data_IF_216697374282
#
_entry.id   IF_216697374282
#
_cell.length_a   1.000
_cell.length_b   1.000
_cell.length_c   1.000
_cell.angle_alpha   90.00
_cell.angle_beta   90.00
_cell.angle_gamma   90.00
#
_symmetry.space_group_name_H-M   'P 1'
#
loop_
_entity.id
_entity.type
_entity.pdbx_description
1 polymer ?
#
# COMPACT_ATOMS: atom_id res chain seq x y z
N UNK A 1 27.12 -6.95 15.24
CA UNK A 1 27.65 -6.76 13.56
C UNK A 1 27.00 -8.70 13.20
N UNK A 2 26.30 -8.72 12.67
CA UNK A 2 25.93 -10.27 12.21
C UNK A 2 26.71 -10.69 11.07
N UNK A 3 28.03 -11.44 11.38
CA UNK A 3 28.96 -11.90 10.54
C UNK A 3 28.49 -12.80 9.28
N UNK A 4 27.65 -13.72 8.94
CA UNK A 4 27.64 -14.14 7.71
C UNK A 4 26.97 -13.42 7.26
N UNK A 5 27.14 -13.10 5.49
CA UNK A 5 26.57 -12.62 4.58
C UNK A 5 24.95 -13.13 4.56
N UNK A 6 25.22 -14.36 4.43
CA UNK A 6 24.03 -14.97 4.45
C UNK A 6 22.75 -14.55 5.54
N UNK A 7 22.94 -14.73 6.64
CA UNK A 7 22.33 -14.43 7.70
C UNK A 7 21.81 -13.27 7.77
N UNK A 8 22.89 -11.90 7.28
CA UNK A 8 22.40 -10.67 6.92
C UNK A 8 21.31 -10.40 5.42
N UNK A 9 21.28 -11.38 4.60
CA UNK A 9 20.49 -11.38 3.71
C UNK A 9 19.32 -11.90 4.11
N UNK A 10 19.09 -12.72 4.50
CA UNK A 10 17.93 -13.45 5.64
C UNK A 10 17.26 -12.29 6.87
N UNK A 11 18.31 -11.36 7.45
CA UNK A 11 17.22 -10.79 8.31
C UNK A 11 17.11 -9.38 7.41
N UNK A 12 17.94 -9.24 6.10
CA UNK A 12 17.55 -8.43 5.57
C UNK A 12 15.77 -8.23 4.47
N UNK A 13 15.77 -9.81 4.21
CA UNK A 13 14.33 -10.45 3.97
C UNK A 13 13.32 -10.03 4.58
N UNK A 14 13.55 -10.64 6.21
CA UNK A 14 12.66 -10.83 7.07
C UNK A 14 12.26 -9.03 7.55
N UNK A 15 13.13 -8.28 7.70
CA UNK A 15 12.43 -6.94 7.54
C UNK A 15 11.91 -5.91 6.03
N UNK A 16 12.18 -6.38 5.06
CA UNK A 16 11.79 -6.05 4.51
C UNK A 16 9.94 -6.62 3.83
N UNK A 17 10.00 -7.76 4.69
CA UNK A 17 8.66 -8.83 4.53
C UNK A 17 8.00 -7.84 5.47
N UNK A 18 8.21 -7.94 6.87
CA UNK A 18 7.48 -7.41 8.15
C UNK A 18 7.35 -6.17 7.92
N UNK A 19 7.95 -4.59 7.34
CA UNK A 19 7.88 -4.05 6.93
C UNK A 19 6.21 -3.76 5.65
N UNK A 20 6.46 -4.52 4.82
CA UNK A 20 5.53 -4.73 3.97
C UNK A 20 4.07 -5.36 4.50
N UNK A 21 4.07 -6.11 5.22
CA UNK A 21 3.60 -6.65 6.04
C UNK A 21 2.79 -5.79 6.79
N UNK A 22 3.83 -4.78 7.64
CA UNK A 22 3.00 -3.57 8.74
C UNK A 22 2.18 -3.04 7.82
N UNK A 23 2.60 -2.50 6.43
CA UNK A 23 1.61 -1.69 5.71
C UNK A 23 0.62 -2.28 5.41
N UNK A 24 0.69 -4.02 4.70
CA UNK A 24 -1.01 -4.67 4.59
C UNK A 24 -1.43 -4.30 6.12
N UNK A 25 -1.08 -4.22 7.23
CA UNK A 25 -2.19 -4.56 8.33
C UNK A 25 -2.45 -2.93 8.87
N UNK A 26 -2.00 -1.87 8.25
CA UNK A 26 -2.50 -0.55 8.66
C UNK A 26 -3.91 -0.36 9.20
N UNK A 27 -4.45 -0.20 10.46
CA UNK A 27 -5.51 0.33 10.68
C UNK A 27 -5.98 1.58 10.20
N UNK A 28 -5.22 2.20 9.68
CA UNK A 28 -5.98 3.68 9.12
C UNK A 28 -5.10 4.32 8.45
N UNK A 29 -5.73 5.61 7.54
CA UNK A 29 -4.53 6.20 6.51
C UNK A 29 -3.61 7.21 6.72
N UNK A 30 -3.21 7.32 8.15
CA UNK A 30 -2.64 7.91 8.75
C UNK A 30 -1.00 7.87 8.38
N UNK A 31 -0.88 8.87 7.65
CA UNK A 31 0.73 9.28 7.55
C UNK A 31 1.53 8.94 7.99
N UNK A 32 2.02 9.39 9.95
CA UNK A 32 2.46 8.61 10.55
C UNK A 32 2.67 7.24 10.68
N UNK A 33 1.51 6.35 10.94
CA UNK A 33 1.62 4.99 10.92
C UNK A 33 2.55 4.14 9.69
N UNK A 34 2.60 4.71 8.81
CA UNK A 34 3.63 4.37 7.45
C UNK A 34 5.12 4.41 7.98
N UNK A 35 5.06 5.62 8.65
CA UNK A 35 6.32 5.86 8.88
C UNK A 35 7.66 4.47 9.30
N UNK A 36 7.03 3.86 10.74
CA UNK A 36 7.28 2.65 10.93
C UNK A 36 7.91 1.14 10.00
N UNK A 37 6.83 1.21 9.22
CA UNK A 37 7.14 0.29 8.02
C UNK A 37 8.16 0.30 7.19
N UNK A 38 8.22 1.94 6.69
CA UNK A 38 9.16 2.30 6.07
C UNK A 38 10.54 2.41 6.02
N UNK A 39 10.97 3.22 7.43
CA UNK A 39 12.25 2.59 7.84
C UNK A 39 12.37 0.68 8.03
N UNK A 40 11.74 0.03 8.50
CA UNK A 40 11.66 -1.11 8.32
C UNK A 40 12.51 -1.82 7.26
N UNK A 41 11.51 -1.46 5.75
CA UNK A 41 11.90 -2.07 4.57
C UNK A 41 13.18 -1.66 4.35
N UNK A 42 13.83 0.00 4.76
CA UNK A 42 14.98 0.81 4.46
C UNK A 42 15.93 -0.18 4.97
N UNK A 43 16.09 -0.02 6.01
CA UNK A 43 17.09 -1.45 7.11
C UNK A 43 17.24 -2.25 6.22
N UNK A 44 15.88 -3.04 6.14
CA UNK A 44 15.69 -4.38 5.33
C UNK A 44 16.43 -4.46 4.06
N UNK A 45 16.60 -3.22 3.07
CA UNK A 45 17.14 -3.57 1.76
C UNK A 45 18.55 -3.14 2.00
N UNK A 46 19.10 -2.36 2.93
CA UNK A 46 20.08 -2.06 3.06
C UNK A 46 20.97 -3.28 3.63
N UNK A 47 20.84 -3.88 4.38
CA UNK A 47 21.00 -5.33 4.55
C UNK A 47 20.86 -6.46 3.43
N UNK A 48 20.12 -6.59 2.80
CA UNK A 48 20.07 -7.87 1.76
C UNK A 48 20.81 -7.08 0.67
N UNK A 49 20.50 -5.76 0.09
CA UNK A 49 21.83 -5.11 -0.45
C UNK A 49 23.50 -5.49 -0.48
N UNK A 50 23.61 -5.21 0.74
CA UNK A 50 24.54 -5.40 1.02
C UNK A 50 25.65 -6.88 1.19
N UNK A 51 24.51 -7.87 1.38
CA UNK A 51 24.80 -9.11 1.97
C UNK A 51 25.13 -9.71 0.47
N UNK A 52 24.09 -9.47 -0.45
CA UNK A 52 24.05 -10.26 -2.05
C UNK A 52 25.13 -9.34 -2.99
N UNK A 53 25.58 -8.26 -2.89
CA UNK A 53 26.50 -7.49 -3.25
C UNK A 53 28.37 -8.17 -3.00
N UNK A 54 28.43 -8.12 -1.54
CA UNK A 54 29.63 -8.90 -1.06
C UNK A 54 29.68 -10.59 -1.71
N UNK A 55 28.66 -11.10 -1.76
CA UNK A 55 28.35 -12.38 -2.15
C UNK A 55 28.76 -12.52 -3.92
N UNK A 56 28.36 -11.80 -4.49
CA UNK A 56 28.84 -11.18 -5.78
C UNK A 56 30.13 -11.27 -5.77
N UNK A 57 30.81 -10.09 -5.63
CA UNK A 57 31.75 -10.14 -5.41
C UNK A 57 32.88 -11.28 -5.09
N UNK A 58 32.46 -11.58 -4.01
CA UNK A 58 33.58 -13.14 -3.36
C UNK A 58 34.27 -14.33 -4.76
N UNK A 59 33.33 -13.74 -5.94
CA UNK A 59 33.95 -15.12 -6.48
C UNK A 59 35.00 -14.82 -7.82
N UNK A 60 35.69 -15.52 -8.26
CA UNK A 60 36.85 -15.85 -8.57
C UNK A 60 36.41 -15.45 -10.36
N UNK A 61 35.53 -15.78 -10.63
CA UNK A 61 35.48 -15.76 -12.31
C UNK A 61 35.06 -14.31 -12.55
N UNK A 62 35.15 -14.15 -14.13
CA UNK A 62 35.25 -12.85 -14.71
C UNK A 62 34.19 -11.92 -14.11
N UNK A 63 34.29 -10.98 -13.66
CA UNK A 63 33.50 -10.02 -12.41
C UNK A 63 32.50 -9.04 -13.32
N UNK A 64 32.85 -9.01 -14.69
CA UNK A 64 31.48 -8.92 -15.44
C UNK A 64 30.33 -9.43 -15.52
N UNK A 65 30.92 -10.86 -15.52
CA UNK A 65 29.56 -12.19 -16.13
C UNK A 65 28.34 -11.59 -14.86
N UNK A 66 29.48 -12.27 -13.69
CA UNK A 66 28.04 -12.82 -12.30
C UNK A 66 28.05 -10.94 -11.76
N UNK A 67 28.34 -9.77 -12.31
CA UNK A 67 27.54 -8.61 -11.80
C UNK A 67 26.45 -8.27 -13.18
N UNK A 68 26.94 -8.59 -14.60
CA UNK A 68 25.66 -8.58 -14.96
C UNK A 68 24.48 -9.70 -14.51
N UNK A 69 24.73 -10.29 -14.06
CA UNK A 69 23.39 -11.67 -13.62
C UNK A 69 23.05 -11.04 -12.65
N UNK A 70 23.44 -10.30 -11.41
CA UNK A 70 23.34 -9.72 -10.15
C UNK A 70 21.71 -8.71 -10.72
N UNK A 71 22.64 -7.47 -11.36
CA UNK A 71 21.67 -6.49 -12.48
C UNK A 71 20.45 -6.98 -12.79
N UNK A 72 20.64 -8.19 -13.90
CA UNK A 72 19.61 -8.69 -14.72
C UNK A 72 18.70 -9.72 -13.55
N UNK A 73 18.67 -9.64 -12.05
CA UNK A 73 17.79 -10.97 -11.89
C UNK A 73 17.17 -9.59 -10.45
N UNK A 74 17.67 -8.55 -10.55
CA UNK A 74 17.31 -7.70 -9.88
C UNK A 74 15.95 -7.10 -10.52
N UNK A 75 16.54 -6.59 -11.83
CA UNK A 75 15.06 -6.04 -12.76
C UNK A 75 14.18 -7.38 -12.85
N UNK A 76 14.34 -8.72 -13.40
CA UNK A 76 13.81 -9.39 -13.61
C UNK A 76 12.64 -9.66 -12.35
N UNK A 77 13.31 -9.72 -11.24
CA UNK A 77 12.41 -9.28 -9.63
C UNK A 77 11.25 -8.26 -10.32
N UNK A 78 12.12 -7.43 -10.30
CA UNK A 78 10.97 -6.10 -10.38
C UNK A 78 9.89 -6.01 -11.67
N UNK A 79 10.35 -6.67 -13.19
CA UNK A 79 9.41 -6.72 -13.68
C UNK A 79 8.25 -7.97 -13.57
N UNK A 80 9.04 -9.25 -12.79
CA UNK A 80 8.13 -10.25 -12.30
C UNK A 80 6.84 -9.77 -11.55
N UNK A 81 7.51 -8.78 -10.16
CA UNK A 81 7.00 -8.44 -9.35
C UNK A 81 5.89 -7.79 -10.10
N UNK A 82 5.88 -6.36 -11.08
CA UNK A 82 4.83 -6.12 -11.66
C UNK A 82 3.56 -6.44 -12.53
N UNK A 83 4.42 -7.68 -13.20
CA UNK A 83 3.45 -8.11 -14.31
C UNK A 83 2.59 -9.14 -13.19
N UNK A 84 3.23 -9.18 -12.12
CA UNK A 84 2.40 -10.26 -10.99
C UNK A 84 1.39 -9.62 -9.91
N UNK A 85 1.66 -8.11 -9.76
CA UNK A 85 1.01 -7.50 -8.55
C UNK A 85 -0.06 -6.52 -9.41
N UNK A 86 0.37 -5.92 -10.72
CA UNK A 86 -0.61 -4.67 -11.49
C UNK A 86 -2.09 -5.54 -11.54
N UNK A 87 -2.24 -6.45 -12.03
CA UNK A 87 -3.81 -7.40 -12.12
C UNK A 87 -4.24 -7.53 -11.26
N UNK A 88 -3.83 -7.81 -9.84
CA UNK A 88 -4.59 -8.07 -8.52
C UNK A 88 -4.98 -6.40 -8.07
N UNK A 89 -3.88 -5.51 -8.10
CA UNK A 89 -4.17 -4.28 -7.90
C UNK A 89 -5.65 -3.59 -8.42
N UNK A 90 -4.76 -3.63 -9.84
CA UNK A 90 -5.68 -3.22 -10.63
C UNK A 90 -7.66 -3.85 -10.34
N UNK A 91 -7.85 -5.21 -9.71
CA UNK A 91 -8.90 -5.93 -9.79
C UNK A 91 -9.69 -5.49 -8.35
N UNK A 92 -8.37 -5.29 -7.47
CA UNK A 92 -8.81 -4.85 -5.91
C UNK A 92 -9.55 -3.24 -5.82
N UNK A 93 -8.87 -2.43 -6.64
CA UNK A 93 -9.16 -0.93 -6.78
C UNK A 93 -10.88 -1.00 -7.69
N UNK A 94 -10.94 -2.24 -8.43
CA UNK A 94 -12.32 -1.73 -8.89
C UNK A 94 -13.49 -2.54 -8.14
N UNK A 95 -12.95 -3.27 -7.37
CA UNK A 95 -14.05 -4.14 -6.40
C UNK A 95 -14.51 -2.93 -5.55
N UNK A 96 -13.48 -2.51 -4.67
CA UNK A 96 -13.38 -1.93 -3.25
C UNK A 96 -14.04 -0.49 -3.95
N UNK A 97 -13.62 0.12 -5.01
CA UNK A 97 -14.36 1.16 -5.63
C UNK A 97 -16.26 1.21 -5.52
N UNK A 98 -16.28 0.05 -6.01
CA UNK A 98 -18.01 -0.31 -6.41
C UNK A 98 -18.46 -0.39 -4.79
N UNK A 99 -17.47 -0.88 -4.12
CA UNK A 99 -18.12 -1.01 -2.64
C UNK A 99 -18.28 0.36 -1.68
N UNK A 100 -16.99 0.92 -1.96
CA UNK A 100 -17.21 2.27 -2.02
C UNK A 100 -18.61 3.23 -1.89
N UNK A 101 -18.11 3.66 -3.41
CA UNK A 101 -20.24 3.78 -3.92
C UNK A 101 -21.38 3.58 -3.31
N UNK A 102 -21.42 1.90 -3.28
CA UNK A 102 -22.41 1.35 -2.67
C UNK A 102 -22.78 2.17 -0.63
N UNK A 103 -21.58 1.99 0.10
CA UNK A 103 -21.82 2.29 1.20
C UNK A 103 -21.79 3.87 1.76
N UNK A 104 -21.27 4.34 0.77
CA UNK A 104 -21.50 6.43 0.99
C UNK A 104 -23.01 6.41 0.61
N UNK A 105 -23.64 5.72 -1.13
CA UNK A 105 -24.69 5.85 -1.07
C UNK A 105 -25.81 5.81 -0.16
N UNK A 106 -25.40 4.81 0.52
CA UNK A 106 -26.21 3.99 1.91
C UNK A 106 -26.59 5.35 2.99
N UNK A 107 -25.13 5.50 3.30
CA UNK A 107 -24.82 6.69 3.98
C UNK A 107 -26.10 7.94 3.91
N UNK A 108 -25.50 8.50 2.76
CA UNK A 108 -26.49 9.60 2.11
C UNK A 108 -28.09 9.45 2.56
N UNK A 109 -28.61 8.03 2.33
CA UNK A 109 -30.02 7.50 1.74
C UNK A 109 -30.44 7.44 3.34
N UNK A 110 -29.60 7.14 3.81
CA UNK A 110 -29.96 6.69 5.84
C UNK A 110 -30.13 7.72 6.41
N UNK A 111 -29.15 8.93 5.89
CA UNK A 111 -29.03 10.58 6.63
C UNK A 111 -30.42 11.35 7.52
N UNK A 112 -30.24 11.99 8.34
CA UNK A 112 -31.33 12.72 8.74
C UNK A 112 -31.84 13.85 8.11
N UNK A 113 -30.71 14.66 7.60
CA UNK A 113 -31.00 15.56 6.61
C UNK A 113 -31.80 15.91 5.58
N UNK A 114 -32.22 16.89 5.67
CA UNK A 114 -33.31 17.63 4.39
C UNK A 114 -33.47 17.00 3.22
N UNK A 115 -34.60 16.43 2.45
CA UNK A 115 -34.29 15.89 1.25
C UNK A 115 -34.16 16.23 0.27
N UNK A 116 -34.32 18.28 -0.06
CA UNK A 116 -33.51 18.91 -0.60
C UNK A 116 -32.13 18.86 -0.61
N UNK A 117 -31.40 18.64 0.49
CA UNK A 117 -30.39 19.01 0.39
C UNK A 117 -29.85 17.87 0.02
N UNK A 118 -30.27 16.68 0.46
CA UNK A 118 -28.89 14.91 -0.12
C UNK A 118 -29.59 15.22 -1.97
N UNK A 119 -30.49 16.04 -2.46
CA UNK A 119 -30.01 15.83 -3.69
C UNK A 119 -28.82 16.57 -4.07
N UNK A 120 -29.33 17.87 -3.31
CA UNK A 120 -27.90 18.63 -3.84
C UNK A 120 -26.49 18.42 -3.63
N UNK A 121 -26.31 17.49 -2.82
CA UNK A 121 -25.28 16.85 -1.98
C UNK A 121 -25.03 16.07 -2.90
N UNK A 122 -25.68 15.14 -3.37
CA UNK A 122 -25.39 13.85 -4.73
C UNK A 122 -25.03 14.44 -5.64
N UNK A 123 -25.57 15.70 -6.51
CA UNK A 123 -24.89 16.30 -7.54
C UNK A 123 -23.75 16.87 -7.49
N UNK A 124 -23.48 17.25 -6.35
CA UNK A 124 -22.21 18.13 -6.03
C UNK A 124 -20.59 16.88 -5.57
N UNK A 125 -21.63 15.77 -5.26
CA UNK A 125 -20.82 14.74 -5.14
C UNK A 125 -20.11 13.75 -6.58
N UNK A 126 -21.33 13.68 -7.45
CA UNK A 126 -21.53 13.12 -8.71
C UNK A 126 -20.34 14.11 -9.32
N UNK A 127 -20.45 15.53 -9.56
CA UNK A 127 -19.84 16.49 -10.23
C UNK A 127 -18.75 16.34 -9.87
N UNK A 128 -17.71 16.08 -8.39
CA UNK A 128 -16.69 16.24 -7.87
C UNK A 128 -16.29 14.74 -8.76
N UNK A 129 -16.87 13.38 -8.57
CA UNK A 129 -15.71 12.02 -8.98
C UNK A 129 -15.54 12.20 -9.87
N UNK A 130 -16.70 12.77 -11.06
CA UNK A 130 -16.24 13.02 -12.36
C UNK A 130 -15.27 13.62 -12.78
N UNK A 131 -14.69 14.87 -11.73
CA UNK A 131 -13.88 15.93 -12.41
C UNK A 131 -13.06 15.20 -11.46
N UNK A 132 -12.56 14.86 -10.41
CA UNK A 132 -11.10 13.93 -10.12
C UNK A 132 -10.98 12.72 -10.37
N UNK A 133 -11.51 11.85 -11.09
CA UNK A 133 -10.57 10.77 -12.23
C UNK A 133 -9.46 10.50 -12.00
N UNK A 134 -8.65 9.97 -11.01
CA UNK A 134 -7.92 8.93 -10.57
C UNK A 134 -7.46 9.47 -9.35
N UNK A 135 -7.88 10.15 -8.45
CA UNK A 135 -7.77 10.60 -6.81
C UNK A 135 -8.66 9.87 -6.22
N UNK A 136 -8.15 9.93 -4.62
CA UNK A 136 -9.06 9.88 -3.73
C UNK A 136 -9.45 11.15 -3.63
N UNK A 137 -10.96 11.83 -3.44
CA UNK A 137 -11.81 12.80 -3.33
C UNK A 137 -11.78 13.23 -2.27
N UNK A 138 -11.57 14.86 -1.71
CA UNK A 138 -11.80 15.06 -0.83
C UNK A 138 -13.33 15.85 -0.46
N UNK A 139 -13.90 15.26 0.22
CA UNK A 139 -15.14 15.33 0.01
C UNK A 139 -15.44 16.94 1.06
N UNK A 140 -14.54 17.25 1.89
CA UNK A 140 -14.87 18.27 2.61
C UNK A 140 -15.81 19.50 2.52
N UNK A 141 -14.96 19.83 0.95
CA UNK A 141 -15.62 20.96 0.57
C UNK A 141 -16.76 20.70 -0.26
N UNK A 142 -17.52 19.29 -0.14
CA UNK A 142 -18.81 19.51 -0.93
C UNK A 142 -19.86 19.79 0.26
N UNK A 143 -19.86 19.56 1.55
CA UNK A 143 -20.69 20.42 2.08
C UNK A 143 -20.63 21.55 2.64
N UNK A 144 -19.80 22.46 1.54
CA UNK A 144 -19.98 23.92 1.93
C UNK A 144 -21.11 24.31 0.71
N UNK A 145 -21.91 25.77 1.73
CA UNK A 145 -21.57 26.47 2.91
C UNK A 145 -22.43 25.15 3.61
N UNK A 146 -22.29 25.18 4.90
CA UNK A 146 -22.80 24.04 5.57
C UNK A 146 -24.13 25.26 6.66
N UNK A 147 -25.30 24.01 6.60
CA UNK A 147 -26.62 24.80 7.16
C UNK A 147 -26.42 26.06 8.10
N UNK A 148 -27.33 26.72 7.88
CA UNK A 148 -27.23 28.05 9.16
C UNK A 148 -27.83 28.17 10.24
N UNK A 149 -28.62 26.75 10.64
CA UNK A 149 -29.51 26.21 11.47
C UNK A 149 -28.93 25.56 12.45
N UNK A 150 -28.34 25.45 13.69
CA UNK A 150 -27.59 24.66 14.38
C UNK A 150 -27.59 23.10 14.20
N UNK A 151 -28.83 22.75 14.23
CA UNK A 151 -29.24 21.56 14.52
C UNK A 151 -28.85 20.36 13.21
N UNK A 152 -29.32 21.21 12.03
CA UNK A 152 -29.01 20.53 10.57
C UNK A 152 -27.54 20.77 10.38
N UNK A 153 -26.89 21.90 10.84
CA UNK A 153 -25.63 21.83 10.80
C UNK A 153 -24.81 20.52 11.00
N UNK A 154 -25.30 20.20 13.07
CA UNK A 154 -24.49 19.34 13.66
C UNK A 154 -24.58 17.42 12.57
N UNK A 155 -25.72 17.95 12.10
CA UNK A 155 -26.11 16.97 11.32
C UNK A 155 -24.93 16.49 9.65
N UNK A 156 -25.02 17.61 9.60
CA UNK A 156 -24.06 17.65 8.39
C UNK A 156 -22.82 17.14 8.79
N UNK A 157 -22.22 17.58 9.49
CA UNK A 157 -21.06 17.37 10.11
C UNK A 157 -20.42 16.04 10.59
N UNK A 158 -21.47 15.52 10.97
CA UNK A 158 -21.20 14.16 11.29
C UNK A 158 -21.29 12.71 9.95
N UNK A 159 -22.16 13.52 9.05
CA UNK A 159 -22.33 12.88 7.79
C UNK A 159 -21.47 12.73 7.03
N UNK A 160 -20.51 14.34 7.19
CA UNK A 160 -19.29 14.25 6.15
C UNK A 160 -18.02 13.37 7.53
N UNK A 161 -18.08 12.98 8.07
CA UNK A 161 -16.77 12.54 9.13
C UNK A 161 -16.93 11.07 9.16
N UNK A 162 -18.17 10.69 8.97
CA UNK A 162 -18.79 9.04 8.81
C UNK A 162 -18.36 8.89 7.36
N UNK A 163 -18.56 9.44 6.15
CA UNK A 163 -18.19 10.12 5.09
C UNK A 163 -16.98 9.62 4.94
N UNK A 164 -16.32 10.29 5.01
CA UNK A 164 -14.80 10.74 5.16
C UNK A 164 -13.61 9.43 5.63
N UNK A 165 -14.41 9.08 6.73
CA UNK A 165 -13.97 7.55 7.49
C UNK A 165 -14.06 6.37 7.16
N UNK A 166 -15.53 6.32 6.12
CA UNK A 166 -15.57 5.36 5.18
C UNK A 166 -14.58 5.19 3.72
N UNK A 167 -14.22 6.22 3.50
CA UNK A 167 -13.07 6.82 2.27
C UNK A 167 -12.02 6.33 2.80
N UNK A 168 -11.61 6.41 4.07
CA UNK A 168 -10.27 6.73 4.46
C UNK A 168 -9.83 5.02 4.89
N UNK A 169 -10.76 4.47 5.04
CA UNK A 169 -10.69 3.01 5.76
C UNK A 169 -11.24 2.07 4.19
N UNK A 170 -11.59 2.29 3.44
CA UNK A 170 -11.55 1.70 1.93
C UNK A 170 -10.64 1.82 1.53
N UNK A 171 -9.96 3.46 0.92
CA UNK A 171 -8.87 3.10 0.26
C UNK A 171 -7.25 2.20 1.27
N UNK A 172 -7.62 2.23 2.31
CA UNK A 172 -6.57 1.23 3.26
C UNK A 172 -6.54 -0.18 2.88
N UNK A 173 -7.75 -0.46 3.37
CA UNK A 173 -8.50 -2.24 2.39
C UNK A 173 -7.82 -2.12 0.85
N UNK A 174 -7.66 -1.46 0.26
CA UNK A 174 -7.46 -1.55 -1.40
C UNK A 174 -5.71 -1.95 -1.25
N UNK A 175 -5.31 -0.98 -0.76
CA UNK A 175 -3.92 -1.76 -0.95
C UNK A 175 -3.18 -2.62 0.11
N UNK A 176 -3.97 -3.31 0.80
CA UNK A 176 -3.93 -4.30 2.26
C UNK A 176 -3.26 -5.51 1.49
N UNK A 177 -3.93 -6.35 0.44
CA UNK A 177 -3.76 -7.29 0.02
C UNK A 177 -2.32 -7.15 -0.80
N UNK A 178 -2.29 -5.89 -1.75
CA UNK A 178 -0.87 -5.84 -2.55
C UNK A 178 0.45 -5.92 -1.89
N UNK A 179 0.19 -5.17 -0.67
CA UNK A 179 1.28 -5.39 0.30
C UNK A 179 1.74 -6.33 1.22
N UNK A 180 0.45 -6.99 1.17
CA UNK A 180 0.54 -8.68 2.20
C UNK A 180 1.46 -9.48 0.99
N UNK A 181 0.80 -9.50 -0.55
CA UNK A 181 1.73 -10.24 -1.42
C UNK A 181 2.91 -10.60 -1.39
N UNK A 182 3.04 -8.90 -1.66
CA UNK A 182 4.33 -8.44 -1.28
C UNK A 182 5.50 -8.64 -0.49
N UNK A 183 4.80 -8.63 0.63
CA UNK A 183 5.43 -9.66 1.96
C UNK A 183 5.97 -11.00 1.61
N UNK A 184 4.84 -11.63 1.36
CA UNK A 184 4.64 -12.75 1.19
C UNK A 184 6.07 -13.36 -0.13
N UNK A 185 6.36 -12.77 -1.14
CA UNK A 185 7.03 -12.77 -2.07
C UNK A 185 8.35 -12.14 -1.40
N UNK A 186 8.98 -11.49 -0.49
CA UNK A 186 9.89 -11.30 0.26
C UNK A 186 10.30 -12.59 1.16
N UNK A 187 9.17 -12.98 1.92
CA UNK A 187 9.55 -14.53 2.52
C UNK A 187 10.33 -15.60 1.57
N UNK A 188 9.19 -15.33 0.63
CA UNK A 188 9.82 -16.33 -0.03
C UNK A 188 11.25 -16.73 -0.93
N UNK A 189 12.02 -15.34 -0.67
CA UNK A 189 13.48 -15.01 -1.02
C UNK A 189 13.84 -15.84 -0.10
N UNK A 190 13.81 -16.03 1.05
CA UNK A 190 14.29 -16.82 2.31
C UNK A 190 14.78 -18.48 1.76
N UNK A 191 13.92 -18.75 0.86
CA UNK A 191 13.93 -20.51 0.38
C UNK A 191 15.73 -20.69 -0.21
N UNK A 192 15.60 -19.55 -1.40
CA UNK A 192 17.11 -19.30 -2.42
C UNK A 192 17.84 -19.05 -0.70
N UNK A 193 17.99 -18.19 0.00
CA UNK A 193 18.89 -17.74 0.57
C UNK A 193 19.43 -18.66 1.32
N UNK A 194 18.13 -19.42 1.95
CA UNK A 194 18.76 -21.05 2.90
C UNK A 194 19.09 -22.45 2.55
N UNK A 195 18.85 -22.42 0.89
CA UNK A 195 19.07 -23.00 -0.43
C UNK A 195 20.82 -22.82 -0.51
N UNK A 196 21.18 -21.64 -0.60
CA UNK A 196 22.82 -21.10 -1.28
C UNK A 196 23.64 -22.20 -0.51
N UNK A 197 23.89 -22.98 -0.21
CA UNK A 197 24.74 -23.86 0.48
C UNK A 197 26.18 -23.29 0.52
N UNK A 198 26.81 -23.25 1.27
CA UNK A 198 28.56 -22.90 1.43
C UNK A 198 29.17 -23.32 0.10
N UNK A 199 29.02 -22.25 -0.32
CA UNK A 199 30.70 -22.40 -1.75
C UNK A 199 31.83 -22.36 -0.66
N UNK A 200 31.91 -23.62 0.23
CA UNK A 200 33.52 -23.78 1.02
C UNK A 200 34.21 -23.68 -0.12
N UNK A 201 34.79 -22.99 -0.84
CA UNK A 201 36.16 -23.40 -1.65
C UNK A 201 37.40 -23.86 -0.99
#
# INVERSE_FOLDING_TARGET
>A
LVPSARARAAAGAILVSGGLGGLALLPSAEVVLTVPPQILVGIGLSLVLSALTETALGGRAPQAIHGGWTISARHAGVVIGLLALTPIFTHDIAVQRSQAIDAGTAVILDSPINPLLKIGLAQKISDRLDSESGKVPTLGPVFEPLPSDPGERAETVQLRDELQNQLDRGATHAFSPSFGLAALLGLLALIPIGLSRRVDL
#
